data_IF_628963480599
#
_entry.id   IF_628963480599
#
_cell.length_a   1.000
_cell.length_b   1.000
_cell.length_c   1.000
_cell.angle_alpha   90.00
_cell.angle_beta   90.00
_cell.angle_gamma   90.00
#
_symmetry.space_group_name_H-M   'P 1'
#
loop_
_entity.id
_entity.type
_entity.pdbx_description
1 polymer ?
#
# COMPACT_ATOMS: atom_id res chain seq x y z
N UNK A 1 -9.47 -28.63 11.11
CA UNK A 1 -8.62 -28.09 11.28
C UNK A 1 -8.12 -26.69 10.94
N UNK A 2 -8.27 -25.65 11.67
CA UNK A 2 -8.19 -24.67 11.47
C UNK A 2 -6.30 -23.78 11.15
N UNK A 3 -6.02 -23.87 10.29
CA UNK A 3 -3.99 -23.90 10.66
C UNK A 3 -3.87 -22.12 10.70
N UNK A 4 -4.72 -21.05 11.17
CA UNK A 4 -4.16 -20.20 11.26
C UNK A 4 -4.22 -19.62 13.03
N UNK A 5 -2.63 -19.31 12.97
CA UNK A 5 -2.19 -18.54 14.56
C UNK A 5 -2.89 -17.92 15.48
N UNK A 6 -4.03 -18.02 16.18
CA UNK A 6 -4.75 -17.53 16.92
C UNK A 6 -4.43 -16.00 17.55
N UNK A 7 -4.70 -14.88 16.87
CA UNK A 7 -4.79 -13.63 17.50
C UNK A 7 -4.27 -13.25 18.80
N UNK A 8 -3.12 -13.12 19.06
CA UNK A 8 -2.72 -12.53 20.52
C UNK A 8 -2.16 -11.43 20.18
N UNK A 9 -2.64 -10.27 20.85
CA UNK A 9 -2.49 -9.30 21.14
C UNK A 9 -1.30 -8.83 21.75
N UNK A 10 -0.24 -8.01 20.70
CA UNK A 10 0.93 -7.65 21.56
C UNK A 10 1.18 -6.68 22.78
N UNK A 11 1.23 -7.22 23.88
CA UNK A 11 1.64 -6.71 25.20
C UNK A 11 3.28 -6.33 24.94
N UNK A 12 3.59 -5.04 24.69
CA UNK A 12 5.15 -4.61 25.07
C UNK A 12 5.28 -3.84 23.78
N UNK A 13 5.90 -2.53 23.57
CA UNK A 13 6.23 -1.71 22.94
C UNK A 13 5.37 -0.81 22.17
N UNK A 14 4.92 0.32 22.57
CA UNK A 14 4.22 1.02 22.23
C UNK A 14 2.50 0.52 21.51
N UNK A 15 1.78 0.72 22.27
CA UNK A 15 0.11 0.33 21.53
C UNK A 15 -0.09 0.40 20.42
N UNK A 16 0.35 1.74 20.01
CA UNK A 16 -0.07 1.71 18.44
C UNK A 16 0.65 1.15 17.59
N UNK A 17 1.86 0.89 17.63
CA UNK A 17 2.89 0.33 16.75
C UNK A 17 1.99 -1.50 16.73
N UNK A 18 2.08 -1.52 18.16
CA UNK A 18 1.19 -3.24 18.11
C UNK A 18 0.34 -3.53 17.41
N UNK A 19 -0.77 -2.19 16.87
CA UNK A 19 -1.68 -2.05 16.68
C UNK A 19 -2.01 -2.24 15.14
N UNK A 20 -1.03 -1.66 14.61
CA UNK A 20 -0.57 -1.18 13.42
C UNK A 20 0.22 -2.17 12.68
N UNK A 21 0.84 -3.01 13.24
CA UNK A 21 1.51 -4.47 12.73
C UNK A 21 0.35 -5.68 13.01
N UNK A 22 -0.54 -5.76 14.02
CA UNK A 22 -1.66 -6.61 14.17
C UNK A 22 -2.79 -6.06 12.91
N UNK A 23 -3.28 -5.44 12.87
CA UNK A 23 -3.73 -4.38 11.39
C UNK A 23 -3.30 -4.87 9.70
N UNK A 24 -1.79 -4.96 9.63
CA UNK A 24 -0.76 -5.38 8.77
C UNK A 24 -0.37 -6.36 8.42
N UNK A 25 -0.69 -7.30 9.48
CA UNK A 25 -0.83 -8.57 9.59
C UNK A 25 -2.62 -9.60 9.32
N UNK A 26 -3.32 -8.60 9.42
CA UNK A 26 -4.56 -9.32 8.88
C UNK A 26 -4.81 -8.50 7.35
N UNK A 27 -4.14 -7.40 6.82
CA UNK A 27 -4.01 -6.81 5.71
C UNK A 27 -3.65 -7.54 4.91
N UNK A 28 -2.57 -8.60 5.43
CA UNK A 28 -1.42 -9.00 3.95
C UNK A 28 -1.76 -10.38 4.06
N UNK A 29 -2.92 -10.90 5.19
CA UNK A 29 -2.97 -12.13 5.38
C UNK A 29 -4.48 -13.10 6.02
N UNK A 30 -4.94 -11.95 5.70
CA UNK A 30 -6.22 -12.22 6.47
C UNK A 30 -7.34 -12.88 5.28
N UNK A 31 -8.24 -13.30 6.00
CA UNK A 31 -9.17 -13.86 5.32
C UNK A 31 -10.62 -12.40 4.78
N UNK A 32 -10.71 -12.67 3.36
CA UNK A 32 -11.00 -11.53 2.41
C UNK A 32 -12.74 -12.07 1.78
N UNK A 33 -13.32 -11.07 2.34
CA UNK A 33 -14.39 -10.53 1.01
C UNK A 33 -13.91 -10.38 -0.15
N UNK A 34 -14.80 -9.95 -1.38
CA UNK A 34 -14.56 -9.92 -2.55
C UNK A 34 -14.17 -8.08 -2.42
N UNK A 35 -15.34 -7.61 -1.62
CA UNK A 35 -14.88 -6.05 -1.63
C UNK A 35 -13.49 -5.73 -0.82
N UNK A 36 -13.17 -6.19 0.13
CA UNK A 36 -11.52 -6.43 1.26
C UNK A 36 -10.61 -6.63 -0.34
N UNK A 37 -10.65 -7.98 -1.11
CA UNK A 37 -9.93 -8.41 -2.02
C UNK A 37 -9.81 -7.26 -3.08
N UNK A 38 -10.59 -6.23 -3.50
CA UNK A 38 -10.53 -4.95 -4.48
C UNK A 38 -9.77 -4.05 -3.82
N UNK A 39 -10.48 -3.21 -2.56
CA UNK A 39 -9.47 -2.54 -1.66
C UNK A 39 -8.56 -2.42 -1.80
N UNK A 40 -7.47 -4.02 -1.95
CA UNK A 40 -5.96 -4.24 -1.44
C UNK A 40 -5.47 -4.50 -2.84
N UNK A 41 -5.87 -4.97 -3.56
CA UNK A 41 -5.19 -4.97 -5.22
C UNK A 41 -5.58 -4.16 -5.93
N UNK A 42 -6.82 -3.69 -6.10
CA UNK A 42 -6.83 -2.21 -6.91
C UNK A 42 -5.88 -1.24 -7.00
N UNK A 43 -5.69 -0.48 -5.89
CA UNK A 43 -4.73 -0.13 -5.32
C UNK A 43 -2.75 -0.42 -6.08
N UNK A 44 -2.36 -1.69 -5.32
CA UNK A 44 -1.42 -2.38 -5.52
C UNK A 44 -1.03 -2.50 -7.00
N UNK A 45 -2.44 -2.72 -7.79
CA UNK A 45 -2.10 -2.60 -9.39
C UNK A 45 -1.80 -1.26 -9.84
N UNK A 46 -2.17 -0.53 -9.23
CA UNK A 46 -2.23 1.05 -9.58
C UNK A 46 -0.69 1.46 -9.29
N UNK A 47 -0.71 1.30 -7.96
CA UNK A 47 0.92 1.30 -7.45
C UNK A 47 2.33 0.68 -8.29
N UNK A 48 2.12 -0.77 -8.75
CA UNK A 48 2.75 -1.43 -9.73
C UNK A 48 3.10 -0.28 -11.30
N UNK A 49 1.94 -0.33 -11.82
CA UNK A 49 1.80 0.06 -12.99
C UNK A 49 2.13 1.44 -13.20
N UNK A 50 1.98 2.29 -11.39
CA UNK A 50 2.99 3.60 -11.33
C UNK A 50 4.16 3.92 -11.34
N UNK A 51 4.80 2.90 -10.36
CA UNK A 51 6.06 2.75 -10.39
C UNK A 51 7.09 2.34 -11.96
N UNK A 52 6.44 1.22 -12.05
CA UNK A 52 7.44 0.74 -13.02
C UNK A 52 7.31 1.76 -14.90
N UNK A 53 6.26 2.29 -15.04
CA UNK A 53 5.53 2.43 -16.45
C UNK A 53 5.87 4.04 -16.27
N UNK A 54 5.07 5.25 -15.00
CA UNK A 54 4.81 5.84 -14.99
C UNK A 54 6.10 7.19 -14.47
N UNK A 55 6.49 6.41 -13.45
CA UNK A 55 7.95 7.14 -13.04
C UNK A 55 9.17 6.81 -13.96
N UNK A 56 9.42 6.01 -14.35
CA UNK A 56 10.36 5.82 -15.99
C UNK A 56 10.52 6.81 -16.96
N UNK A 57 9.07 7.23 -17.28
CA UNK A 57 8.44 7.95 -18.08
C UNK A 57 8.81 9.31 -17.78
N UNK A 58 8.45 9.63 -16.49
CA UNK A 58 8.41 10.82 -16.06
C UNK A 58 10.17 11.61 -16.01
N UNK A 59 10.91 10.67 -15.32
CA UNK A 59 12.39 10.60 -15.90
C UNK A 59 13.36 10.82 -16.83
N UNK A 60 12.24 9.89 -17.94
CA UNK A 60 12.56 10.10 -19.27
C UNK A 60 12.67 11.61 -19.69
N UNK A 61 11.58 12.02 -19.67
CA UNK A 61 11.27 13.50 -19.81
C UNK A 61 12.03 14.62 -18.81
N UNK A 62 12.17 14.81 -17.68
CA UNK A 62 12.83 15.01 -16.91
C UNK A 62 14.34 15.04 -17.56
N UNK A 63 15.05 14.48 -17.83
CA UNK A 63 16.32 13.99 -18.30
C UNK A 63 16.34 14.56 -19.93
N UNK A 64 15.72 14.32 -20.69
CA UNK A 64 15.67 14.49 -22.26
C UNK A 64 15.21 16.37 -22.57
N UNK A 65 14.34 16.30 -21.65
CA UNK A 65 13.17 17.95 -21.82
C UNK A 65 13.25 18.81 -21.12
N UNK A 66 13.38 18.70 -19.85
CA UNK A 66 12.57 19.57 -18.92
C UNK A 66 14.10 20.33 -17.72
N UNK A 67 15.20 19.35 -17.97
CA UNK A 67 16.25 20.10 -17.02
C UNK A 67 17.22 20.64 -18.33
N UNK A 68 17.12 21.66 -17.98
CA UNK A 68 17.51 22.75 -19.62
C UNK A 68 19.53 22.80 -19.77
N UNK A 69 20.19 21.73 -18.41
CA UNK A 69 21.64 21.70 -18.45
C UNK A 69 21.97 20.18 -18.71
N UNK A 70 20.69 19.43 -18.30
CA UNK A 70 20.83 17.99 -18.90
C UNK A 70 21.09 17.79 -20.66
N UNK A 71 19.63 18.03 -21.00
CA UNK A 71 19.51 17.62 -22.08
C UNK A 71 19.40 16.91 -22.92
N UNK A 72 19.86 15.17 -22.21
CA UNK A 72 20.70 14.62 -23.07
C UNK A 72 19.65 13.95 -24.39
N UNK A 73 20.91 13.13 -25.07
CA UNK A 73 20.00 12.32 -26.27
C UNK A 73 18.95 11.59 -25.85
N UNK A 74 18.30 11.47 -26.54
CA UNK A 74 16.62 10.21 -26.36
C UNK A 74 17.25 9.03 -26.31
N UNK A 75 18.51 8.43 -27.29
CA UNK A 75 19.10 7.13 -26.58
C UNK A 75 19.11 6.87 -25.25
N UNK A 76 20.14 8.24 -24.13
CA UNK A 76 20.25 8.36 -23.58
C UNK A 76 19.56 8.55 -22.52
N UNK A 77 18.64 9.28 -22.69
CA UNK A 77 17.47 9.40 -21.70
C UNK A 77 16.32 8.01 -21.39
N UNK A 78 16.42 7.20 -22.84
CA UNK A 78 15.75 5.92 -22.97
C UNK A 78 16.87 5.22 -21.79
N UNK A 79 17.89 5.39 -21.49
CA UNK A 79 18.83 4.06 -20.91
C UNK A 79 18.54 4.64 -19.29
N UNK A 80 18.29 5.91 -19.10
CA UNK A 80 17.93 5.90 -18.02
C UNK A 80 16.96 5.91 -17.32
N UNK A 81 15.99 6.08 -17.95
CA UNK A 81 14.58 5.76 -17.62
C UNK A 81 13.94 4.13 -17.33
N UNK A 82 14.73 3.61 -18.53
CA UNK A 82 14.70 2.10 -17.91
C UNK A 82 15.99 1.58 -17.12
N UNK A 83 17.06 1.89 -17.12
CA UNK A 83 17.57 1.62 -15.44
C UNK A 83 16.62 1.81 -14.37
N UNK A 84 16.08 3.10 -14.45
CA UNK A 84 15.29 3.39 -13.06
C UNK A 84 13.71 2.73 -13.11
N UNK A 85 13.49 2.52 -14.53
CA UNK A 85 11.97 1.24 -14.29
C UNK A 85 12.67 -0.26 -13.98
N UNK A 86 14.01 -0.63 -14.41
CA UNK A 86 14.26 -1.62 -13.71
C UNK A 86 14.88 -1.66 -12.38
N UNK A 87 14.97 -0.94 -11.70
CA UNK A 87 15.90 -0.95 -10.34
C UNK A 87 14.00 -0.52 -9.89
N UNK A 88 13.62 0.00 -9.95
CA UNK A 88 12.11 0.20 -9.09
C UNK A 88 11.33 -1.35 -9.22
N UNK A 89 11.10 -2.45 -10.12
CA UNK A 89 11.13 -3.59 -10.61
C UNK A 89 11.95 -4.33 -9.45
N UNK A 90 12.80 -4.40 -9.52
CA UNK A 90 13.91 -4.98 -8.73
C UNK A 90 13.39 -4.95 -6.98
N UNK A 91 13.57 -3.37 -6.36
CA UNK A 91 12.66 -3.25 -5.23
C UNK A 91 11.37 -3.79 -5.04
N UNK A 92 10.44 -3.97 -5.86
CA UNK A 92 9.32 -4.27 -6.18
C UNK A 92 9.18 -5.71 -5.80
N UNK A 93 10.41 -6.46 -6.51
CA UNK A 93 10.37 -8.34 -5.85
C UNK A 93 10.67 -8.32 -4.30
N UNK A 94 11.91 -7.70 -4.21
CA UNK A 94 12.63 -7.25 -3.13
C UNK A 94 11.44 -7.83 -1.93
N UNK A 95 10.45 -6.22 -2.09
CA UNK A 95 9.51 -5.76 -1.05
C UNK A 95 8.72 -7.64 -0.80
N UNK A 96 8.14 -7.67 -2.17
CA UNK A 96 6.70 -8.89 -2.43
C UNK A 96 8.07 -10.30 -1.79
N UNK A 97 9.22 -10.44 -1.91
CA UNK A 97 9.72 -11.70 -1.05
C UNK A 97 9.99 -11.27 0.21
N UNK A 98 9.73 -10.57 0.82
CA UNK A 98 10.07 -9.75 2.13
C UNK A 98 8.69 -10.04 2.45
N UNK A 99 7.32 -9.41 2.15
CA UNK A 99 6.14 -9.85 2.16
C UNK A 99 5.82 -11.24 2.79
N UNK A 100 6.11 -12.46 1.76
CA UNK A 100 5.70 -13.32 1.89
C UNK A 100 6.65 -14.14 3.25
N UNK A 101 8.33 -13.57 3.19
CA UNK A 101 8.67 -14.02 4.22
C UNK A 101 8.58 -13.33 5.68
N UNK A 102 7.70 -12.65 5.63
CA UNK A 102 7.38 -12.41 6.92
C UNK A 102 5.98 -12.81 7.88
N UNK A 103 5.43 -13.90 6.60
CA UNK A 103 4.03 -14.21 6.84
C UNK A 103 4.24 -15.21 8.47
N UNK A 104 3.25 -14.92 9.29
CA UNK A 104 3.59 -15.83 10.70
C UNK A 104 5.00 -15.24 11.49
N UNK A 105 5.47 -14.48 10.89
CA UNK A 105 6.96 -14.51 11.26
C UNK A 105 6.76 -13.31 12.85
N UNK A 106 7.44 -13.11 13.63
CA UNK A 106 7.23 -12.10 14.67
C UNK A 106 8.82 -11.20 15.09
N UNK A 107 8.86 -10.42 15.25
CA UNK A 107 10.48 -9.16 15.40
C UNK A 107 10.33 -8.50 14.74
N UNK A 108 10.79 -7.25 15.30
CA UNK A 108 10.90 -5.66 14.61
C UNK A 108 11.34 -5.89 12.98
N UNK A 109 12.07 -6.77 13.03
CA UNK A 109 12.41 -6.52 11.48
C UNK A 109 11.38 -7.05 10.53
N UNK A 110 10.63 -8.20 10.58
CA UNK A 110 9.17 -8.55 10.61
C UNK A 110 8.23 -6.87 9.99
N UNK A 111 7.99 -6.99 11.79
CA UNK A 111 7.40 -5.50 11.68
C UNK A 111 7.55 -4.32 10.82
N UNK A 112 8.75 -4.51 10.78
CA UNK A 112 9.41 -3.05 9.68
C UNK A 112 8.85 -3.10 8.40
N UNK A 113 9.04 -4.65 7.70
CA UNK A 113 8.41 -4.41 6.45
C UNK A 113 7.33 -4.36 6.37
N UNK A 114 6.13 -5.24 7.18
CA UNK A 114 4.37 -5.26 7.63
C UNK A 114 4.20 -3.25 7.02
N UNK A 115 5.10 -2.56 8.46
CA UNK A 115 4.44 -1.28 8.18
C UNK A 115 5.06 -0.78 6.87
N UNK A 116 6.19 -0.51 6.64
CA UNK A 116 6.66 -0.32 5.14
C UNK A 116 5.43 -0.71 4.06
N UNK A 117 4.79 -1.48 4.00
CA UNK A 117 3.86 -2.18 3.24
C UNK A 117 2.84 -1.60 3.73
N UNK A 118 2.37 -0.87 4.44
CA UNK A 118 1.34 -0.56 4.75
C UNK A 118 1.14 1.31 4.67
N UNK A 119 2.44 1.97 4.89
CA UNK A 119 2.92 3.18 4.40
C UNK A 119 3.14 3.32 3.12
N UNK A 120 3.38 2.65 2.04
CA UNK A 120 3.27 2.33 0.79
C UNK A 120 2.01 2.38 0.20
N UNK A 121 0.72 2.06 0.80
CA UNK A 121 -0.51 1.33 0.69
C UNK A 121 -0.90 2.69 0.91
N UNK A 122 -0.89 3.35 1.90
CA UNK A 122 -1.58 4.46 1.73
C UNK A 122 -0.69 5.80 1.61
N UNK A 123 0.52 5.69 0.98
CA UNK A 123 1.44 6.73 -0.15
C UNK A 123 0.22 6.33 -1.27
N UNK A 124 0.34 5.30 -1.71
CA UNK A 124 -0.48 4.64 -3.29
C UNK A 124 -2.48 5.23 -3.24
N UNK A 125 -2.65 5.27 -2.08
CA UNK A 125 -4.34 5.46 -1.86
C UNK A 125 -4.44 7.35 -1.60
N UNK A 126 -4.11 7.89 -1.18
CA UNK A 126 -3.72 8.84 -0.77
C UNK A 126 -3.06 10.36 -1.41
N UNK A 127 -2.28 9.50 -2.27
CA UNK A 127 -1.06 10.42 -2.72
C UNK A 127 -0.95 9.82 -4.35
N UNK A 128 -0.81 8.97 -4.65
CA UNK A 128 -0.22 8.39 -5.87
C UNK A 128 -1.68 8.15 -6.63
N UNK A 129 -2.81 7.80 -6.14
CA UNK A 129 -3.62 7.19 -7.35
C UNK A 129 -4.60 8.48 -7.41
N UNK A 130 -4.87 9.74 -6.20
CA UNK A 130 -5.23 11.16 -6.30
C UNK A 130 -4.35 11.99 -7.48
N UNK A 131 -2.97 12.03 -7.49
CA UNK A 131 -2.29 12.86 -8.42
C UNK A 131 -1.90 12.21 -9.64
N UNK A 132 -2.48 10.70 -9.48
CA UNK A 132 -2.80 10.09 -11.40
C UNK A 132 -4.33 10.60 -11.54
N UNK A 133 -4.81 10.33 -10.85
CA UNK A 133 -6.41 11.64 -10.86
C UNK A 133 -6.45 12.68 -11.48
N UNK A 134 -5.70 13.64 -10.89
CA UNK A 134 -5.37 15.11 -10.87
C UNK A 134 -4.63 14.98 -12.48
N UNK A 135 -3.83 14.66 -12.94
CA UNK A 135 -3.33 14.57 -14.20
C UNK A 135 -4.29 14.00 -15.20
N UNK A 136 -4.62 12.93 -15.20
CA UNK A 136 -5.96 12.53 -15.88
C UNK A 136 -6.97 13.64 -16.31
N UNK A 137 -7.18 14.42 -15.36
CA UNK A 137 -8.20 15.60 -15.66
C UNK A 137 -7.32 17.14 -16.36
N UNK A 138 -6.62 16.71 -16.98
CA UNK A 138 -5.41 17.82 -17.02
C UNK A 138 -4.48 18.61 -16.23
N UNK A 139 -4.72 18.36 -15.11
CA UNK A 139 -3.63 18.70 -14.16
C UNK A 139 -2.04 18.33 -14.57
N UNK A 140 -1.27 19.15 -14.37
CA UNK A 140 0.25 18.94 -14.14
C UNK A 140 0.92 19.57 -12.80
N UNK A 141 1.90 18.68 -12.40
CA UNK A 141 2.79 19.55 -11.27
C UNK A 141 4.22 20.11 -12.23
N UNK A 142 4.42 19.72 -13.70
CA UNK A 142 5.35 20.22 -14.37
C UNK A 142 5.15 19.99 -15.55
N UNK A 143 4.76 20.91 -16.03
CA UNK A 143 4.93 22.65 -15.50
C UNK A 143 3.38 22.62 -15.33
N UNK A 144 3.51 23.85 -14.06
CA UNK A 144 2.51 23.58 -13.03
C UNK A 144 1.10 23.83 -13.88
N UNK A 145 0.43 23.07 -13.89
CA UNK A 145 -1.07 23.44 -13.85
C UNK A 145 -2.18 22.96 -13.58
N UNK A 146 -3.15 23.58 -12.79
CA UNK A 146 -4.08 23.25 -11.88
C UNK A 146 -5.45 23.49 -12.32
N UNK A 147 -6.15 23.10 -12.85
CA UNK A 147 -7.45 23.71 -13.30
C UNK A 147 -8.15 22.79 -11.98
N UNK A 148 -9.04 23.46 -12.58
CA UNK A 148 -10.53 23.12 -10.68
C UNK A 148 -10.69 21.62 -10.63
N UNK A 149 -11.29 21.82 -12.07
CA UNK A 149 -11.45 19.99 -12.48
C UNK A 149 -10.71 19.32 -12.09
N UNK A 150 -9.13 19.31 -12.32
CA UNK A 150 -8.43 18.19 -12.28
C UNK A 150 -8.05 18.68 -10.00
N UNK A 151 -8.03 19.60 -9.91
CA UNK A 151 -7.89 19.71 -8.09
C UNK A 151 -8.91 19.33 -7.55
N UNK A 152 -10.55 19.23 -8.04
CA UNK A 152 -11.47 18.57 -7.50
C UNK A 152 -11.74 17.05 -7.85
N UNK A 153 -10.85 16.60 -8.64
CA UNK A 153 -11.30 15.02 -8.98
C UNK A 153 -10.36 14.43 -8.17
N UNK A 154 -8.66 14.92 -7.82
CA UNK A 154 -7.99 14.43 -7.33
C UNK A 154 -8.26 14.40 -5.73
N UNK A 155 -9.20 15.56 -5.28
CA UNK A 155 -9.24 15.70 -4.03
C UNK A 155 -10.56 14.53 -3.88
N UNK A 156 -11.49 14.29 -4.60
CA UNK A 156 -12.38 13.09 -4.58
C UNK A 156 -11.97 12.27 -4.16
N UNK A 157 -11.23 11.73 -5.36
CA UNK A 157 -10.01 10.36 -5.14
C UNK A 157 -9.63 10.06 -3.91
N UNK A 158 -8.53 10.86 -3.20
CA UNK A 158 -7.84 11.11 -1.85
C UNK A 158 -9.20 10.79 -1.02
N UNK A 159 -10.06 11.23 -1.26
CA UNK A 159 -11.27 10.99 -0.29
C UNK A 159 -11.99 10.02 -0.11
N UNK A 160 -12.13 9.34 -1.37
CA UNK A 160 -12.75 8.04 -1.63
C UNK A 160 -11.24 6.71 -0.83
N UNK A 161 -9.74 7.58 -1.35
CA UNK A 161 -9.20 6.81 -0.64
C UNK A 161 -9.16 6.91 0.97
N UNK A 162 -9.12 7.48 1.48
CA UNK A 162 -9.39 7.82 2.84
C UNK A 162 -10.68 6.98 3.66
N UNK A 163 -11.97 7.13 3.21
CA UNK A 163 -12.84 6.17 3.36
C UNK A 163 -12.80 4.29 3.49
N UNK A 164 -11.93 4.46 2.22
CA UNK A 164 -11.66 2.55 2.02
C UNK A 164 -10.67 1.97 3.01
N UNK A 165 -9.34 3.19 3.12
CA UNK A 165 -8.75 2.91 4.54
C UNK A 165 -9.27 2.61 5.96
N UNK A 166 -10.32 3.55 6.18
CA UNK A 166 -11.20 3.68 7.30
C UNK A 166 -11.98 2.20 7.46
N UNK A 167 -13.01 2.44 6.35
CA UNK A 167 -13.52 0.80 6.13
C UNK A 167 -12.76 -0.57 6.27
N UNK A 168 -11.41 -0.57 5.85
CA UNK A 168 -10.82 -1.43 6.09
C UNK A 168 -10.40 -1.92 7.56
N UNK A 169 -10.03 -1.05 8.24
CA UNK A 169 -9.69 -0.33 9.73
C UNK A 169 -10.92 -0.92 10.56
N UNK A 170 -12.07 -0.77 10.69
CA UNK A 170 -13.54 -1.11 11.06
C UNK A 170 -13.70 -2.17 10.72
N UNK A 171 -13.22 -3.42 9.46
CA UNK A 171 -13.57 -4.43 9.06
C UNK A 171 -12.31 -5.38 9.79
N UNK A 172 -11.36 -4.89 9.93
CA UNK A 172 -10.52 -5.52 10.54
C UNK A 172 -10.77 -5.60 12.10
N UNK A 173 -11.05 -4.25 12.95
CA UNK A 173 -12.07 -4.46 14.57
C UNK A 173 -13.23 -5.61 14.59
N UNK A 174 -13.74 -5.47 13.36
CA UNK A 174 -14.85 -6.58 13.53
C UNK A 174 -14.81 -7.95 13.58
N UNK A 175 -13.49 -8.30 12.43
CA UNK A 175 -13.67 -9.70 12.65
C UNK A 175 -12.51 -10.23 13.69
N UNK A 176 -11.70 -9.09 14.36
CA UNK A 176 -10.76 -9.49 15.76
C UNK A 176 -11.80 -9.52 16.95
N UNK A 177 -13.33 -8.45 16.74
CA UNK A 177 -14.15 -8.93 18.09
C UNK A 177 -14.40 -10.55 17.76
N UNK A 178 -15.16 -10.63 16.66
CA UNK A 178 -15.85 -11.79 16.65
C UNK A 178 -15.08 -12.90 16.81
N UNK A 179 -13.79 -13.11 16.37
CA UNK A 179 -12.68 -14.20 16.18
C UNK A 179 -12.36 -14.18 18.03
N UNK A 180 -12.49 -13.19 18.83
CA UNK A 180 -12.21 -13.00 20.06
C UNK A 180 -13.46 -13.53 21.16
N UNK A 181 -14.25 -13.60 20.48
CA UNK A 181 -16.03 -13.47 21.24
C UNK A 181 -15.88 -15.47 20.59
N UNK A 182 -15.41 -15.77 19.93
CA UNK A 182 -15.21 -17.22 19.39
C UNK A 182 -15.02 -17.47 20.26
N UNK A 183 -13.17 -17.64 20.70
CA UNK A 183 -12.26 -17.78 21.10
C UNK A 183 -12.55 -18.09 23.07
N UNK A 184 -13.65 -16.76 23.54
CA UNK A 184 -13.96 -17.34 24.44
C UNK A 184 -14.98 -18.37 24.81
N UNK A 185 -15.88 -18.39 24.14
CA UNK A 185 -16.69 -19.16 23.92
C UNK A 185 -16.37 -20.90 23.95
N UNK A 186 -15.55 -21.29 23.12
CA UNK A 186 -14.74 -22.32 23.33
C UNK A 186 -13.74 -22.81 24.54
N UNK A 187 -13.09 -21.71 24.77
CA UNK A 187 -12.90 -21.93 26.32
C UNK A 187 -13.48 -22.12 27.65
N UNK A 188 -15.13 -21.32 27.33
CA UNK A 188 -16.02 -21.48 28.45
C UNK A 188 -16.50 -23.09 28.26
N UNK A 189 -16.35 -23.52 27.03
CA UNK A 189 -16.92 -24.60 26.91
C UNK A 189 -16.22 -26.22 27.74
N UNK A 190 -14.72 -25.79 27.24
CA UNK A 190 -13.54 -26.29 27.47
C UNK A 190 -13.54 -26.76 29.45
N UNK A 191 -13.76 -25.54 29.59
CA UNK A 191 -13.58 -25.43 31.01
C UNK A 191 -14.57 -25.77 32.01
N UNK A 192 -15.70 -26.01 31.21
CA UNK A 192 -16.97 -26.64 31.79
C UNK A 192 -17.20 -28.57 31.79
N UNK A 193 -15.81 -29.18 30.96
CA UNK A 193 -15.78 -30.63 30.76
C UNK A 193 -14.78 -30.99 31.93
#
# INVERSE_FOLDING_TARGET
MSTYPVYRPRGGVNRLLGSADDFMNWFLYGHETWLVATLKGVPLFLFLYFSLFYLSNYVYYLVTVELPFLRFSDDVGFLIANGFGMTNFALIIILAIGVQAARGRRGIGWSTIRIITGLTYLLTVLVIIPLMAFNLAGGSLWPPRFPLQGLAFGLIVAGLGAVGSVYLYFEYRRITRRDADAAALRSSELARR
#
